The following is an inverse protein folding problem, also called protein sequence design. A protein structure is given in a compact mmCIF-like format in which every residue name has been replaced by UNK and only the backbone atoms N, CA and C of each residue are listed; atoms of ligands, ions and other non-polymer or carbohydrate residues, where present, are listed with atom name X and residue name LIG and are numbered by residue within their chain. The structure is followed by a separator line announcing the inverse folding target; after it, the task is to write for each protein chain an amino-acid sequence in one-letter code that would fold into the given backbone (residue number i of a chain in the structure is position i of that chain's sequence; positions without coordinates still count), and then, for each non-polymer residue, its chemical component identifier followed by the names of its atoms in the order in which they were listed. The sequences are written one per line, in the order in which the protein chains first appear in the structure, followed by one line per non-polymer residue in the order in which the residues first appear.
data_IF_688082268583
#
_entry.id   IF_688082268583
#
_cell.length_a   1.000
_cell.length_b   1.000
_cell.length_c   1.000
_cell.angle_alpha   90.00
_cell.angle_beta   90.00
_cell.angle_gamma   90.00
#
_symmetry.space_group_name_H-M   'P 1'
#
loop_
_entity.id
_entity.type
_entity.pdbx_description
1 polymer ?
#
# COMPACT_ATOMS: atom_id res chain seq x y z
N UNK A 1 -9.03 -24.46 -0.04
CA UNK A 1 -10.45 -24.79 0.80
C UNK A 1 -10.23 -23.35 1.74
N UNK A 2 -11.19 -22.30 1.32
CA UNK A 2 -11.38 -21.36 2.33
C UNK A 2 -12.49 -21.82 3.02
N UNK A 3 -12.22 -22.28 4.01
CA UNK A 3 -13.63 -21.88 5.69
C UNK A 3 -13.24 -20.76 5.88
N UNK A 4 -14.74 -20.06 5.36
CA UNK A 4 -14.93 -19.02 5.67
C UNK A 4 -15.24 -19.04 7.75
N UNK A 5 -14.20 -17.64 8.01
CA UNK A 5 -14.57 -17.22 9.48
C UNK A 5 -15.84 -16.99 9.72
N UNK A 6 -17.32 -17.21 8.85
CA UNK A 6 -18.62 -16.57 8.82
C UNK A 6 -19.15 -17.63 9.55
N UNK A 7 -19.03 -17.95 9.99
CA UNK A 7 -20.13 -19.26 10.39
C UNK A 7 -20.63 -19.49 11.95
N UNK A 8 -20.06 -18.42 12.80
CA UNK A 8 -20.61 -18.52 14.25
C UNK A 8 -21.93 -18.75 14.02
N UNK A 9 -22.96 -17.59 13.79
CA UNK A 9 -24.03 -17.13 13.73
C UNK A 9 -25.07 -17.94 13.03
N UNK A 10 -24.71 -19.44 12.33
CA UNK A 10 -25.23 -20.03 12.03
C UNK A 10 -25.72 -21.57 12.69
N UNK A 11 -25.18 -21.80 13.87
CA UNK A 11 -25.56 -23.08 14.60
C UNK A 11 -26.53 -22.38 16.08
N UNK A 12 -26.85 -21.29 16.10
CA UNK A 12 -27.65 -21.04 17.37
C UNK A 12 -28.92 -21.82 17.25
N UNK A 13 -29.41 -21.80 17.94
CA UNK A 13 -30.37 -22.77 18.51
C UNK A 13 -31.72 -21.98 18.12
N UNK A 14 -31.75 -21.01 17.20
CA UNK A 14 -32.79 -20.20 16.38
C UNK A 14 -33.35 -21.23 15.21
N UNK A 15 -31.70 -21.98 14.65
CA UNK A 15 -32.23 -23.13 13.31
C UNK A 15 -33.12 -24.05 13.56
N UNK A 16 -32.97 -24.25 15.27
CA UNK A 16 -33.85 -25.51 15.74
C UNK A 16 -35.78 -24.98 16.11
N UNK A 17 -35.59 -23.56 15.35
CA UNK A 17 -37.42 -22.79 15.24
C UNK A 17 -38.15 -23.62 14.15
N UNK A 18 -39.49 -23.95 15.04
CA UNK A 18 -40.35 -24.23 13.71
C UNK A 18 -41.73 -23.82 14.15
N UNK A 19 -42.63 -24.00 13.31
CA UNK A 19 -43.93 -23.47 13.89
C UNK A 19 -44.69 -24.03 15.15
N UNK A 20 -44.02 -24.79 15.46
CA UNK A 20 -44.62 -25.94 16.70
C UNK A 20 -43.50 -25.70 17.66
N UNK A 21 -42.39 -25.09 17.43
CA UNK A 21 -41.34 -25.34 18.56
C UNK A 21 -41.08 -23.53 18.45
N UNK A 22 -41.33 -22.40 18.84
CA UNK A 22 -41.10 -21.35 19.07
C UNK A 22 -39.60 -21.09 19.68
N UNK A 23 -39.93 -21.39 20.98
CA UNK A 23 -38.25 -21.70 21.75
C UNK A 23 -37.48 -22.77 22.23
N UNK A 24 -36.38 -22.88 21.59
CA UNK A 24 -36.33 -24.12 20.87
C UNK A 24 -34.81 -24.71 22.29
N UNK A 25 -35.07 -25.50 23.33
CA UNK A 25 -34.14 -25.95 24.29
C UNK A 25 -32.82 -26.82 24.16
N UNK A 26 -33.30 -27.49 22.59
CA UNK A 26 -32.35 -28.22 21.55
C UNK A 26 -30.89 -27.40 21.77
N UNK A 27 -29.68 -28.12 21.76
CA UNK A 27 -28.51 -27.40 21.17
C UNK A 27 -27.78 -28.59 20.87
N UNK A 28 -26.81 -28.06 19.91
CA UNK A 28 -25.92 -28.75 19.31
C UNK A 28 -24.54 -29.10 20.50
N UNK A 29 -23.80 -30.12 20.77
CA UNK A 29 -22.60 -29.83 21.35
C UNK A 29 -21.63 -29.30 20.59
N UNK A 30 -20.46 -28.36 21.16
CA UNK A 30 -19.61 -28.17 19.95
C UNK A 30 -18.55 -29.28 19.95
N UNK A 31 -18.08 -28.96 18.63
CA UNK A 31 -16.72 -29.85 18.35
C UNK A 31 -15.48 -29.55 18.57
N UNK A 32 -14.73 -30.44 19.22
CA UNK A 32 -13.10 -30.44 19.60
C UNK A 32 -12.33 -29.14 18.54
N UNK A 33 -12.46 -28.31 19.25
CA UNK A 33 -11.73 -27.21 18.51
C UNK A 33 -10.31 -27.80 17.59
N UNK A 34 -10.03 -26.98 16.36
CA UNK A 34 -8.57 -27.76 15.69
C UNK A 34 -7.41 -26.89 15.96
N UNK A 35 -6.28 -27.15 16.12
CA UNK A 35 -5.61 -26.66 16.61
C UNK A 35 -3.87 -26.60 15.42
N UNK A 36 -3.89 -25.51 15.21
CA UNK A 36 -2.86 -25.66 13.57
C UNK A 36 -1.87 -24.52 13.32
N UNK A 37 -0.90 -24.88 12.63
CA UNK A 37 0.51 -23.83 12.80
C UNK A 37 -0.13 -23.19 11.24
N UNK A 38 -0.85 -21.83 11.64
CA UNK A 38 -0.65 -20.68 9.99
C UNK A 38 0.06 -20.18 9.58
N UNK A 39 0.82 -19.83 8.44
CA UNK A 39 1.13 -19.01 7.98
C UNK A 39 0.80 -17.81 7.26
N UNK A 40 0.33 -16.98 7.81
CA UNK A 40 -0.39 -15.81 7.27
C UNK A 40 0.39 -14.69 6.52
N UNK A 41 0.38 -14.08 5.24
CA UNK A 41 0.75 -13.25 4.71
C UNK A 41 0.03 -12.10 4.53
N UNK A 42 0.41 -11.06 4.73
CA UNK A 42 -0.29 -9.23 4.66
C UNK A 42 0.49 -9.10 3.34
N UNK A 43 -0.40 -9.21 2.17
CA UNK A 43 0.00 -9.04 1.39
C UNK A 43 -0.49 -7.35 0.63
N UNK A 44 -1.17 -6.40 1.16
CA UNK A 44 -1.21 -5.37 1.07
C UNK A 44 -0.83 -4.81 2.23
N UNK A 45 0.28 -3.67 1.84
CA UNK A 45 0.76 -2.20 2.57
C UNK A 45 0.36 -1.43 2.60
N UNK A 46 -0.10 -0.79 1.46
CA UNK A 46 -0.80 0.74 1.15
C UNK A 46 -1.68 0.50 0.48
N UNK A 47 -2.52 1.86 0.10
CA UNK A 47 -3.45 2.08 -0.95
C UNK A 47 -2.83 2.36 -1.97
N UNK A 48 -1.71 3.51 -1.65
CA UNK A 48 -1.27 4.50 -2.65
C UNK A 48 0.62 4.41 -1.80
N UNK A 49 0.77 4.54 -3.17
CA UNK A 49 2.83 4.31 -2.72
C UNK A 49 3.37 5.85 -3.50
N UNK A 50 4.04 6.27 -3.10
CA UNK A 50 4.56 7.49 -3.83
C UNK A 50 6.03 7.07 -4.50
N UNK A 51 6.06 7.68 -5.60
CA UNK A 51 7.41 7.41 -6.43
C UNK A 51 7.51 8.23 -6.67
N UNK A 52 9.45 8.82 -6.82
CA UNK A 52 9.88 9.75 -7.29
C UNK A 52 11.65 9.57 -6.79
N UNK A 53 12.41 10.49 -7.42
CA UNK A 53 13.78 10.56 -7.27
C UNK A 53 13.88 11.47 -5.53
N UNK A 54 15.10 11.08 -5.40
CA UNK A 54 15.61 11.24 -3.59
C UNK A 54 15.47 13.10 -3.64
N UNK A 55 15.23 13.71 -2.85
CA UNK A 55 14.85 15.37 -2.73
C UNK A 55 13.53 15.63 -3.49
N UNK A 56 12.55 14.81 -4.11
CA UNK A 56 11.30 15.29 -4.77
C UNK A 56 10.38 15.78 -4.31
N UNK A 57 10.57 15.24 -2.51
CA UNK A 57 9.89 15.97 -1.47
C UNK A 57 8.39 15.12 -1.23
N UNK A 58 8.95 13.86 -1.32
CA UNK A 58 8.25 12.49 -1.14
C UNK A 58 7.87 12.40 0.54
N UNK A 59 8.63 12.54 1.24
CA UNK A 59 8.15 12.56 2.79
C UNK A 59 7.72 13.64 3.42
N UNK A 60 7.74 14.46 2.84
CA UNK A 60 7.75 15.88 3.18
C UNK A 60 6.08 16.32 3.07
N UNK A 61 5.69 15.94 1.77
CA UNK A 61 4.16 15.59 1.17
C UNK A 61 3.57 14.80 2.13
N UNK A 62 3.94 13.37 2.40
CA UNK A 62 3.71 12.50 3.01
C UNK A 62 3.41 13.19 4.70
N UNK A 63 4.18 13.62 5.02
CA UNK A 63 4.51 14.05 6.41
C UNK A 63 2.93 15.60 6.52
N UNK A 64 2.91 16.16 5.45
CA UNK A 64 1.80 17.43 5.50
C UNK A 64 0.42 16.83 5.33
N UNK A 65 0.50 15.35 4.55
CA UNK A 65 -1.36 15.32 3.93
C UNK A 65 -1.63 14.30 5.00
N UNK A 66 -0.76 13.05 6.32
CA UNK A 66 -1.00 12.50 7.15
C UNK A 66 -1.80 13.23 8.42
N UNK A 67 -2.97 12.53 8.99
CA UNK A 67 -3.52 12.84 9.99
C UNK A 67 -2.67 12.45 11.13
N UNK A 68 -1.72 11.70 11.01
CA UNK A 68 -0.64 11.43 12.50
C UNK A 68 0.77 11.36 11.82
N UNK A 69 1.50 12.19 12.95
CA UNK A 69 3.29 11.65 12.43
C UNK A 69 3.50 10.45 11.46
N UNK A 70 4.17 10.41 10.40
CA UNK A 70 4.10 8.94 9.70
C UNK A 70 5.27 8.25 10.86
N UNK A 71 4.96 6.63 10.38
CA UNK A 71 6.02 6.25 10.98
C UNK A 71 6.86 5.11 9.67
N UNK A 72 7.81 4.26 10.19
CA UNK A 72 8.58 3.98 9.41
C UNK A 72 8.03 2.61 9.92
N UNK A 73 7.73 1.55 8.63
CA UNK A 73 7.30 0.22 9.28
C UNK A 73 8.65 -0.38 9.25
N UNK A 74 8.55 -1.41 10.24
CA UNK A 74 9.44 -2.48 10.08
C UNK A 74 8.85 -3.84 9.30
N UNK A 75 8.97 -4.22 8.48
CA UNK A 75 8.33 -5.34 7.78
C UNK A 75 9.73 -6.62 7.89
N UNK A 76 9.83 -7.84 8.14
CA UNK A 76 10.68 -8.43 8.78
C UNK A 76 11.36 -9.33 7.71
N UNK A 77 10.95 -8.57 6.20
CA UNK A 77 11.22 -9.04 5.08
C UNK A 77 11.64 -7.28 4.04
N UNK A 78 12.21 -6.73 4.86
CA UNK A 78 12.49 -5.41 3.83
C UNK A 78 13.71 -5.03 4.53
N UNK A 79 15.02 -4.73 3.49
CA UNK A 79 15.94 -4.04 3.59
C UNK A 79 15.89 -2.46 3.80
N UNK A 80 14.82 -2.32 3.39
CA UNK A 80 14.30 -0.32 2.78
C UNK A 80 13.48 -0.65 3.56
N UNK A 81 12.75 0.35 4.49
CA UNK A 81 11.96 0.32 5.95
C UNK A 81 11.26 1.98 4.71
N UNK A 82 10.05 1.54 4.21
CA UNK A 82 8.65 2.29 4.14
C UNK A 82 8.45 3.10 5.15
N UNK A 83 8.18 4.27 4.83
CA UNK A 83 7.33 5.64 5.77
C UNK A 83 6.14 5.23 5.46
N UNK A 84 5.08 4.98 6.17
CA UNK A 84 3.92 4.79 6.32
C UNK A 84 3.01 6.22 6.83
N UNK A 85 2.09 6.59 6.08
CA UNK A 85 1.02 8.07 6.70
C UNK A 85 -0.17 7.47 6.54
N UNK A 86 -1.13 7.98 7.11
CA UNK A 86 -2.48 8.01 6.84
C UNK A 86 -3.26 8.94 6.82
N UNK A 87 -3.83 9.09 5.77
CA UNK A 87 -5.01 10.97 5.06
C UNK A 87 -6.00 10.27 5.39
N UNK A 88 -6.55 11.06 6.34
CA UNK A 88 -8.13 11.19 6.77
C UNK A 88 -8.28 11.81 5.78
N UNK A 89 -9.65 11.40 5.05
CA UNK A 89 -10.71 12.35 4.68
C UNK A 89 -11.96 12.35 4.99
N UNK A 90 -13.14 13.59 4.62
CA UNK A 90 -14.19 13.62 5.00
C UNK A 90 -14.79 12.49 4.97
N UNK A 91 -15.72 12.25 5.97
CA UNK A 91 -17.08 10.99 5.83
C UNK A 91 -15.94 9.69 6.20
N UNK A 92 -14.88 9.53 6.94
CA UNK A 92 -14.34 9.03 8.18
C UNK A 92 -13.72 7.49 7.19
N UNK A 93 -13.47 8.21 5.90
CA UNK A 93 -12.85 7.42 5.26
C UNK A 93 -11.27 7.46 4.93
N UNK A 94 -10.55 6.51 5.23
CA UNK A 94 -8.63 6.58 5.08
C UNK A 94 -8.33 5.80 4.32
N UNK A 95 -7.04 6.84 4.05
CA UNK A 95 -6.01 5.87 3.08
C UNK A 95 -4.38 6.02 3.57
N UNK A 96 -4.42 4.59 3.12
CA UNK A 96 -2.44 4.56 3.55
C UNK A 96 -1.99 4.50 2.72
N UNK A 97 -1.16 5.74 2.91
CA UNK A 97 0.11 6.27 2.15
C UNK A 97 1.51 5.70 2.25
N UNK A 98 2.47 5.24 1.05
CA UNK A 98 3.66 4.83 1.79
C UNK A 98 4.53 5.84 0.61
N UNK A 99 5.63 6.30 1.71
CA UNK A 99 6.78 6.53 1.17
C UNK A 99 7.72 5.18 1.08
N UNK A 100 8.10 4.69 -0.14
CA UNK A 100 8.72 3.99 -0.67
C UNK A 100 10.15 4.56 -0.90
N UNK A 101 11.48 4.58 0.18
CA UNK A 101 12.37 4.90 -0.49
C UNK A 101 13.10 3.89 -1.63
N UNK A 102 13.83 4.55 -2.52
CA UNK A 102 14.81 3.81 -3.02
C UNK A 102 14.79 3.78 -4.77
N UNK A 103 13.28 4.08 -5.50
CA UNK A 103 13.44 4.32 -7.17
C UNK A 103 15.06 5.38 -7.25
N UNK A 104 16.51 4.51 -7.42
CA UNK A 104 17.01 5.02 -7.77
C UNK A 104 17.12 4.54 -9.56
N UNK A 105 17.91 5.35 -10.48
CA UNK A 105 18.47 4.91 -11.76
C UNK A 105 19.01 3.53 -11.88
N UNK A 106 18.68 2.71 -12.50
CA UNK A 106 19.24 1.41 -12.31
C UNK A 106 18.79 0.49 -11.44
N UNK A 107 18.22 0.85 -10.56
CA UNK A 107 17.11 -0.10 -9.61
C UNK A 107 16.92 -1.87 -10.25
N UNK A 108 16.83 -1.99 -11.59
CA UNK A 108 16.49 -3.11 -12.35
C UNK A 108 17.63 -3.63 -12.34
N UNK A 109 18.64 -2.93 -12.45
CA UNK A 109 20.22 -3.59 -12.73
C UNK A 109 21.02 -4.43 -11.32
N UNK A 110 20.54 -4.00 -10.07
CA UNK A 110 20.86 -4.07 -8.80
C UNK A 110 20.32 -5.45 -8.40
N UNK A 111 20.63 -6.42 -8.52
CA UNK A 111 19.90 -7.37 -8.10
C UNK A 111 19.94 -7.55 -6.37
N UNK A 112 20.47 -7.16 -5.32
CA UNK A 112 19.74 -6.92 -4.16
C UNK A 112 18.83 -6.28 -3.98
N UNK A 113 18.40 -4.67 -4.01
CA UNK A 113 18.13 -3.32 -2.89
C UNK A 113 16.93 -3.44 -4.13
N UNK A 114 17.21 -3.15 -5.51
CA UNK A 114 15.79 -2.86 -6.33
C UNK A 114 14.74 -3.75 -6.29
N UNK A 115 14.86 -5.06 -6.44
CA UNK A 115 13.67 -6.11 -6.25
C UNK A 115 13.37 -6.02 -5.30
N UNK A 116 13.27 -5.92 -3.87
CA UNK A 116 12.52 -5.81 -2.52
C UNK A 116 11.58 -5.10 -2.37
N UNK A 117 12.13 -4.09 -3.23
CA UNK A 117 11.51 -2.63 -2.97
C UNK A 117 10.36 -2.46 -4.35
N UNK A 118 10.22 -3.19 -5.36
CA UNK A 118 9.63 -3.38 -6.16
C UNK A 118 8.39 -4.28 -5.71
N UNK A 119 8.59 -5.35 -4.71
CA UNK A 119 8.19 -6.11 -4.47
C UNK A 119 6.81 -5.43 -3.51
N UNK A 120 7.21 -4.05 -2.94
CA UNK A 120 6.20 -3.57 -2.07
C UNK A 120 5.24 -2.94 -2.80
N UNK A 121 5.72 -2.06 -4.09
CA UNK A 121 4.95 -1.39 -4.36
C UNK A 121 3.98 -2.02 -5.27
N UNK A 122 4.19 -3.56 -6.02
CA UNK A 122 3.01 -4.48 -5.87
C UNK A 122 1.80 -4.29 -5.54
N UNK A 123 2.35 -4.16 -4.01
CA UNK A 123 0.82 -4.01 -2.89
C UNK A 123 0.56 -2.91 -2.82
N UNK A 124 0.76 -1.82 -3.24
CA UNK A 124 -0.14 -0.60 -3.44
C UNK A 124 -1.31 -1.03 -4.75
N UNK A 125 -2.32 -0.20 -4.53
CA UNK A 125 -3.16 -0.09 -5.50
C UNK A 125 -2.88 0.89 -6.68
N UNK A 126 -2.53 2.27 -6.21
CA UNK A 126 -2.47 3.18 -6.60
C UNK A 126 -1.31 3.37 -6.92
N UNK A 127 -0.38 4.46 -8.30
CA UNK A 127 1.33 4.85 -8.02
C UNK A 127 0.80 6.14 -7.94
N UNK A 128 1.36 7.13 -6.56
CA UNK A 128 1.64 8.52 -7.29
C UNK A 128 3.38 8.88 -7.38
N UNK A 129 3.42 9.47 -8.70
CA UNK A 129 4.85 9.81 -8.98
C UNK A 129 4.63 11.71 -8.64
N UNK A 130 6.06 11.88 -7.71
CA UNK A 130 6.20 13.48 -6.56
C UNK A 130 7.40 13.34 -7.27
N UNK A 131 6.84 14.76 -8.22
CA UNK A 131 7.87 15.28 -9.39
C UNK A 131 8.90 16.55 -8.62
N UNK A 132 10.26 17.09 -9.10
CA UNK A 132 10.27 18.35 -8.55
C UNK A 132 10.58 19.22 -9.89
N UNK A 133 9.26 20.25 -9.52
CA UNK A 133 9.11 20.97 -10.98
C UNK A 133 10.09 22.41 -10.96
N UNK A 134 10.63 22.10 -9.71
CA UNK A 134 11.73 23.20 -9.97
C UNK A 134 13.34 22.41 -10.70
N UNK A 135 13.13 21.58 -10.86
CA UNK A 135 14.50 20.85 -11.34
C UNK A 135 15.97 21.51 -10.57
N UNK A 136 15.45 21.11 -9.05
CA UNK A 136 16.53 21.77 -8.20
C UNK A 136 17.54 21.22 -7.93
N UNK A 137 17.67 19.85 -8.83
CA UNK A 137 19.40 19.00 -9.12
C UNK A 137 19.45 19.31 -10.35
N UNK A 138 19.14 20.09 -11.56
CA UNK A 138 19.46 20.23 -12.29
C UNK A 138 18.70 18.88 -13.20
N UNK A 139 17.52 18.28 -13.42
CA UNK A 139 16.85 17.25 -13.84
C UNK A 139 15.42 17.63 -13.88
N UNK A 140 15.35 17.41 -15.57
CA UNK A 140 13.93 17.56 -16.12
C UNK A 140 13.17 16.69 -15.29
N UNK A 141 12.16 17.12 -15.01
CA UNK A 141 10.96 16.74 -14.57
C UNK A 141 10.06 15.73 -15.24
N UNK A 142 9.76 16.09 -16.93
CA UNK A 142 9.35 14.87 -17.96
C UNK A 142 10.38 13.88 -18.09
N UNK A 143 11.83 14.06 -18.23
CA UNK A 143 12.39 13.06 -18.00
C UNK A 143 12.46 12.33 -17.01
N UNK A 144 12.39 12.44 -15.62
CA UNK A 144 12.27 11.83 -15.10
C UNK A 144 10.91 10.92 -14.83
N UNK A 145 9.81 11.49 -15.24
CA UNK A 145 8.54 10.58 -15.26
C UNK A 145 9.17 9.55 -16.11
N UNK A 146 9.01 9.70 -17.36
CA UNK A 146 9.65 8.61 -18.53
C UNK A 146 10.53 7.51 -17.70
N UNK A 147 11.66 8.16 -17.07
CA UNK A 147 12.70 6.94 -16.49
C UNK A 147 12.03 5.92 -15.59
N UNK A 148 11.18 6.48 -14.41
CA UNK A 148 10.57 6.29 -13.25
C UNK A 148 9.70 5.59 -14.66
N UNK A 149 8.85 5.21 -14.84
CA UNK A 149 7.73 4.70 -15.37
C UNK A 149 8.44 3.12 -16.31
N UNK A 150 9.71 3.54 -16.87
CA UNK A 150 10.27 2.86 -17.63
C UNK A 150 10.41 2.06 -16.85
N UNK A 151 11.44 2.04 -15.79
CA UNK A 151 11.91 1.40 -14.42
C UNK A 151 10.61 0.37 -13.92
N UNK A 152 9.72 0.71 -13.60
CA UNK A 152 8.78 0.41 -13.59
C UNK A 152 7.87 -0.89 -14.09
N UNK A 153 8.54 -0.34 -15.71
CA UNK A 153 8.23 -1.41 -16.73
C UNK A 153 8.65 -2.36 -16.77
N UNK A 154 9.93 -2.52 -16.95
CA UNK A 154 11.27 -3.34 -16.68
C UNK A 154 11.12 -4.37 -15.63
N UNK A 155 10.79 -3.76 -14.29
CA UNK A 155 10.70 -4.49 -13.36
C UNK A 155 9.42 -5.51 -13.47
N UNK A 156 7.56 -4.99 -13.74
CA UNK A 156 6.92 -5.50 -14.06
C UNK A 156 5.54 -5.42 -14.76
N UNK A 157 5.57 -5.10 -15.64
CA UNK A 157 4.01 -5.25 -16.52
C UNK A 157 3.22 -4.86 -15.92
N UNK A 158 2.24 -5.53 -14.87
CA UNK A 158 1.70 -5.36 -13.83
C UNK A 158 1.45 -4.32 -13.38
N UNK A 159 2.86 -3.81 -12.90
CA UNK A 159 2.99 -2.75 -12.33
C UNK A 159 2.46 -1.58 -12.60
N UNK A 160 2.90 -1.64 -13.76
CA UNK A 160 3.33 -0.68 -14.86
C UNK A 160 1.57 -0.51 -16.05
N UNK A 161 0.71 -1.52 -15.41
CA UNK A 161 -0.17 -1.16 -15.45
C UNK A 161 -1.32 -0.78 -14.77
N UNK A 162 -0.89 -0.76 -13.62
CA UNK A 162 -1.69 -0.05 -12.55
C UNK A 162 -2.15 1.58 -12.35
N UNK A 163 -2.91 1.78 -11.94
CA UNK A 163 -4.13 3.43 -11.56
C UNK A 163 -2.63 4.16 -11.28
N UNK A 164 -2.15 5.60 -11.89
CA UNK A 164 -1.14 6.25 -11.34
C UNK A 164 -1.49 8.03 -11.67
N UNK A 165 -1.08 8.64 -10.64
CA UNK A 165 -1.36 10.05 -11.12
C UNK A 165 0.21 10.84 -10.38
N UNK A 166 0.50 12.34 -11.23
CA UNK A 166 1.67 12.77 -11.04
C UNK A 166 0.98 13.86 -9.95
N UNK A 167 2.18 14.06 -8.84
CA UNK A 167 2.20 15.41 -8.09
C UNK A 167 3.52 16.23 -8.77
N UNK A 168 2.95 17.53 -9.18
CA UNK A 168 4.22 18.32 -9.73
C UNK A 168 4.08 19.10 -7.83
N UNK A 169 5.30 19.29 -7.48
CA UNK A 169 5.79 19.50 -6.29
C UNK A 169 7.11 20.20 -6.54
N UNK A 170 6.81 21.48 -5.44
CA UNK A 170 7.87 22.70 -5.87
C UNK A 170 7.57 23.42 -6.73
N UNK A 171 6.31 23.84 -6.74
CA UNK A 171 5.97 24.81 -7.91
C UNK A 171 6.40 26.47 -7.12
N UNK A 172 6.58 26.17 -5.90
CA UNK A 172 6.85 27.51 -5.21
C UNK A 172 8.01 27.93 -5.39
N UNK A 173 9.17 27.10 -6.30
CA UNK A 173 10.48 27.58 -6.38
C UNK A 173 10.39 27.91 -7.77
N UNK A 174 11.42 28.72 -7.59
CA UNK A 174 12.02 30.03 -9.35
C UNK A 174 12.15 28.25 -10.43
N UNK A 175 11.89 28.85 -11.17
CA UNK A 175 12.08 28.01 -12.68
C UNK A 175 10.93 26.60 -12.83
N UNK A 176 9.74 26.57 -11.81
CA UNK A 176 8.90 25.35 -11.52
C UNK A 176 8.00 25.76 -12.85
N UNK A 177 7.87 26.74 -13.35
CA UNK A 177 6.62 27.50 -14.16
C UNK A 177 7.30 27.61 -15.64
N UNK A 178 8.29 26.64 -16.48
CA UNK A 178 8.77 27.51 -17.31
C UNK A 178 8.74 25.73 -17.81
#
# INVERSE_FOLDING_TARGET
LSRGLGDVYKRQNWHFRSATNQAPTEAELGTEGEEGVFFMELRRIADAGLVGYPNAGKSTLLGDISAAKPKVANYPFTTLQPIIGVVEFNSFRRCVVADIPGIIEGAHRNRGLGHEFLRHITRCKVLVFVLDMAGSEGRDPIEDLQNLRTEIKLYSEDLAKQPWFVVANKMDLEGAED
#
